data_IF_530630211815
#
_entry.id   IF_530630211815
#
_cell.length_a   1.000
_cell.length_b   1.000
_cell.length_c   1.000
_cell.angle_alpha   90.00
_cell.angle_beta   90.00
_cell.angle_gamma   90.00
#
_symmetry.space_group_name_H-M   'P 1'
#
loop_
_entity.id
_entity.type
_entity.pdbx_description
1 polymer ?
#
# COMPACT_ATOMS: atom_id res chain seq x y z
N UNK A 1 9.26 -29.89 -26.14
CA UNK A 1 7.27 -29.62 -25.83
C UNK A 1 7.25 -28.91 -25.10
N UNK A 2 8.12 -27.81 -24.65
CA UNK A 2 7.93 -27.16 -22.96
C UNK A 2 7.98 -25.58 -23.49
N UNK A 3 8.08 -24.59 -24.57
CA UNK A 3 7.59 -23.36 -24.78
C UNK A 3 6.19 -23.32 -25.10
N UNK A 4 5.35 -24.14 -25.79
CA UNK A 4 4.43 -24.14 -26.39
C UNK A 4 2.89 -23.60 -25.73
N UNK A 5 3.28 -24.47 -24.47
CA UNK A 5 1.94 -24.81 -23.35
C UNK A 5 2.04 -23.48 -22.61
N UNK A 6 3.39 -23.10 -22.12
CA UNK A 6 3.56 -21.51 -21.79
C UNK A 6 2.60 -20.39 -22.49
N UNK A 7 2.76 -20.38 -24.04
CA UNK A 7 1.98 -19.66 -24.58
C UNK A 7 0.25 -19.56 -24.73
N UNK A 8 0.29 -20.70 -24.83
CA UNK A 8 -0.94 -21.54 -24.71
C UNK A 8 -1.93 -21.13 -23.59
N UNK A 9 -1.53 -20.89 -21.96
CA UNK A 9 -2.11 -20.62 -21.38
C UNK A 9 -1.69 -18.53 -20.98
N UNK A 10 -0.79 -18.34 -21.60
CA UNK A 10 -1.14 -16.87 -21.67
C UNK A 10 -1.68 -16.48 -22.80
N UNK A 11 -2.33 -17.18 -23.89
CA UNK A 11 -3.36 -16.54 -24.48
C UNK A 11 -4.92 -17.04 -23.92
N UNK A 12 -4.96 -17.84 -23.81
CA UNK A 12 -5.99 -18.63 -22.87
C UNK A 12 -6.39 -17.13 -21.64
N UNK A 13 -5.69 -16.94 -20.96
CA UNK A 13 -5.85 -15.93 -20.04
C UNK A 13 -5.80 -14.22 -20.52
N UNK A 14 -5.37 -14.02 -21.63
CA UNK A 14 -5.43 -12.67 -22.62
C UNK A 14 -7.06 -12.70 -22.62
N UNK A 15 -7.47 -14.02 -23.33
CA UNK A 15 -8.63 -14.11 -24.65
C UNK A 15 -9.97 -14.16 -23.51
N UNK A 16 -10.02 -14.58 -22.13
CA UNK A 16 -10.86 -14.62 -21.26
C UNK A 16 -10.67 -13.00 -20.87
N UNK A 17 -9.57 -12.19 -20.48
CA UNK A 17 -9.84 -10.99 -19.91
C UNK A 17 -10.20 -10.00 -21.00
N UNK A 18 -10.29 -10.41 -22.24
CA UNK A 18 -10.30 -9.75 -23.22
C UNK A 18 -11.73 -9.80 -23.82
N UNK A 19 -12.77 -11.24 -23.30
CA UNK A 19 -14.00 -11.29 -23.39
C UNK A 19 -14.88 -10.68 -22.10
N UNK A 20 -13.69 -10.79 -20.55
CA UNK A 20 -14.15 -10.12 -19.57
C UNK A 20 -14.44 -8.55 -20.05
N UNK A 21 -13.77 -7.80 -20.65
CA UNK A 21 -13.48 -6.64 -21.17
C UNK A 21 -14.90 -6.22 -21.83
N UNK A 22 -15.12 -7.19 -23.30
CA UNK A 22 -16.40 -6.48 -23.68
C UNK A 22 -17.97 -6.96 -23.03
N UNK A 23 -17.64 -7.89 -21.85
CA UNK A 23 -19.20 -7.64 -20.77
C UNK A 23 -18.89 -6.79 -19.67
N UNK A 24 -18.06 -5.91 -19.41
CA UNK A 24 -17.74 -5.04 -18.21
C UNK A 24 -17.24 -4.04 -18.62
N UNK A 25 -18.21 -2.86 -18.24
CA UNK A 25 -17.70 -1.43 -18.76
C UNK A 25 -16.09 -0.64 -18.87
N UNK A 26 -15.45 -0.82 -20.41
CA UNK A 26 -14.31 -0.70 -20.42
C UNK A 26 -13.29 0.22 -19.57
N UNK A 27 -14.07 1.64 -19.10
CA UNK A 27 -13.43 1.94 -17.85
C UNK A 27 -12.94 1.08 -16.69
N UNK A 28 -13.90 0.26 -16.07
CA UNK A 28 -14.02 -0.27 -15.32
C UNK A 28 -12.68 -1.45 -15.19
N UNK A 29 -12.73 -2.28 -16.35
CA UNK A 29 -11.69 -2.56 -16.63
C UNK A 29 -10.41 -2.26 -16.48
N UNK A 30 -10.20 -1.10 -17.26
CA UNK A 30 -8.82 -0.58 -16.98
C UNK A 30 -8.36 0.37 -15.69
N UNK A 31 -9.46 0.60 -14.91
CA UNK A 31 -9.45 0.43 -12.87
C UNK A 31 -8.66 -0.65 -12.78
N UNK A 32 -9.35 -1.82 -12.72
CA UNK A 32 -9.03 -3.53 -12.67
C UNK A 32 -7.40 -3.28 -12.92
N UNK A 33 -7.61 -3.29 -13.70
CA UNK A 33 -5.61 -3.12 -14.25
C UNK A 33 -5.15 -2.36 -13.40
N UNK A 34 -5.04 -1.29 -13.47
CA UNK A 34 -4.59 -0.35 -12.60
C UNK A 34 -4.11 -0.68 -11.38
N UNK A 35 -5.21 -1.08 -10.35
CA UNK A 35 -5.47 -1.76 -9.50
C UNK A 35 -4.42 -2.94 -9.15
N UNK A 36 -4.41 -4.08 -10.09
CA UNK A 36 -3.40 -5.25 -9.84
C UNK A 36 -2.00 -4.25 -10.83
N UNK A 37 -1.61 -3.84 -11.19
CA UNK A 37 -0.46 -2.63 -11.02
C UNK A 37 0.44 -2.30 -9.87
N UNK A 38 -0.63 -1.24 -9.14
CA UNK A 38 -0.33 -0.72 -8.16
C UNK A 38 -0.40 -1.79 -6.98
N UNK A 39 -0.85 -3.21 -6.61
CA UNK A 39 -0.64 -3.93 -6.09
C UNK A 39 1.23 -4.70 -6.40
N UNK A 40 1.37 -5.22 -7.99
CA UNK A 40 2.52 -5.87 -8.29
C UNK A 40 3.65 -4.36 -7.60
N UNK A 41 3.81 -2.87 -8.13
CA UNK A 41 4.20 -2.26 -7.71
C UNK A 41 4.38 -1.89 -5.62
N UNK A 42 3.75 -2.11 -5.57
CA UNK A 42 3.68 -1.87 -3.86
C UNK A 42 4.36 -3.49 -3.21
N UNK A 43 4.14 -4.24 -3.81
CA UNK A 43 4.84 -5.63 -3.84
C UNK A 43 6.32 -5.44 -4.31
N UNK A 44 6.74 -4.93 -4.97
CA UNK A 44 8.30 -4.85 -5.51
C UNK A 44 8.92 -3.68 -4.58
N UNK A 45 8.00 -3.02 -4.54
CA UNK A 45 8.89 -1.87 -3.53
C UNK A 45 8.85 -2.27 -2.12
N UNK A 46 8.22 -3.41 -1.51
CA UNK A 46 8.44 -3.75 -0.12
C UNK A 46 9.59 -4.78 0.31
N UNK A 47 9.46 -5.57 -1.87
CA UNK A 47 11.24 -6.05 -1.37
C UNK A 47 12.37 -5.65 -1.71
N UNK A 48 11.95 -4.49 -2.38
CA UNK A 48 13.48 -4.17 -2.51
C UNK A 48 13.74 -2.70 -1.11
N UNK A 49 12.66 -2.44 -0.72
CA UNK A 49 12.95 -1.81 0.65
C UNK A 49 13.24 -2.87 2.14
N UNK A 50 13.22 -3.56 1.76
CA UNK A 50 12.90 -5.42 3.04
C UNK A 50 11.98 -4.95 3.88
N UNK A 51 10.77 -4.39 3.75
CA UNK A 51 9.71 -3.73 4.73
C UNK A 51 8.56 -4.93 4.27
N UNK A 52 8.33 -5.63 4.70
CA UNK A 52 7.25 -7.11 4.63
C UNK A 52 6.37 -6.58 5.83
N UNK A 53 5.68 -5.46 5.93
CA UNK A 53 4.92 -5.44 6.84
C UNK A 53 3.29 -6.28 5.92
N UNK A 54 3.16 -7.25 6.45
CA UNK A 54 1.42 -8.05 5.63
C UNK A 54 0.40 -7.27 6.81
N UNK A 55 0.03 -6.53 7.29
CA UNK A 55 -0.37 -5.25 7.82
C UNK A 55 -0.72 -4.54 7.15
N UNK A 56 0.24 -3.46 6.21
CA UNK A 56 0.35 -2.71 5.38
C UNK A 56 -0.22 -3.09 3.94
N UNK A 57 0.02 -4.57 3.55
CA UNK A 57 -0.51 -5.42 2.29
C UNK A 57 -1.66 -5.53 2.57
N UNK A 58 -2.58 -5.82 3.59
CA UNK A 58 -4.24 -6.16 3.75
C UNK A 58 -4.89 -5.10 4.08
N UNK A 59 -4.50 -3.80 4.46
CA UNK A 59 -4.86 -2.75 4.28
C UNK A 59 -4.81 -2.16 3.25
N UNK A 60 -4.14 -2.25 2.22
CA UNK A 60 -4.21 -2.23 0.88
C UNK A 60 -5.12 -2.45 -0.02
N UNK A 61 -5.30 -4.07 0.35
CA UNK A 61 -5.98 -4.69 0.06
C UNK A 61 -7.83 -4.51 0.02
N UNK A 62 -8.06 -4.47 1.57
CA UNK A 62 -9.32 -3.72 1.90
C UNK A 62 -9.53 -2.13 1.35
N UNK A 63 -8.76 -1.00 1.37
CA UNK A 63 -9.08 -0.03 0.12
C UNK A 63 -9.27 0.35 -1.06
N UNK A 64 -8.58 -1.14 -1.61
CA UNK A 64 -9.28 -1.69 -3.60
C UNK A 64 -10.36 -1.96 -3.11
N UNK A 65 -11.07 -2.95 -2.20
CA UNK A 65 -12.34 -3.64 -2.28
C UNK A 65 -13.48 -2.22 -1.86
N UNK A 66 -12.97 -0.92 -1.18
CA UNK A 66 -13.63 -0.37 -1.06
C UNK A 66 -13.86 0.90 -2.48
N UNK A 67 -12.93 1.04 -3.10
CA UNK A 67 -13.22 1.19 -4.44
C UNK A 67 -14.49 1.06 -4.82
N UNK A 68 -14.08 -0.85 -5.50
CA UNK A 68 -15.10 -1.47 -6.28
C UNK A 68 -16.61 -1.03 -5.86
N UNK A 69 -16.63 -0.90 -4.45
CA UNK A 69 -18.08 -0.52 -3.77
C UNK A 69 -18.20 0.79 -4.13
N UNK A 70 -17.35 1.24 -4.35
CA UNK A 70 -17.97 3.14 -5.14
C UNK A 70 -18.42 2.92 -6.49
N UNK A 71 -17.66 2.04 -7.23
CA UNK A 71 -18.18 1.80 -8.66
C UNK A 71 -18.94 1.57 -8.35
N UNK A 72 -19.66 0.47 -7.78
CA UNK A 72 -21.13 -0.56 -7.84
C UNK A 72 -22.14 0.72 -7.59
N UNK A 73 -22.12 1.55 -6.98
CA UNK A 73 -22.76 2.53 -6.08
C UNK A 73 -23.23 3.86 -7.77
N UNK A 74 -22.04 3.96 -7.90
CA UNK A 74 -21.71 4.87 -9.33
C UNK A 74 -22.57 4.15 -10.51
N UNK A 75 -22.38 2.81 -10.89
CA UNK A 75 -23.24 2.20 -11.53
C UNK A 75 -25.09 1.85 -11.09
N UNK A 76 -24.82 1.62 -10.12
CA UNK A 76 -26.53 1.38 -9.65
C UNK A 76 -27.16 2.71 -10.02
N UNK A 77 -26.55 4.34 -9.84
CA UNK A 77 -26.92 5.84 -9.76
C UNK A 77 -26.73 5.88 -11.34
N UNK A 78 -26.06 5.35 -12.16
CA UNK A 78 -26.35 5.88 -13.23
C UNK A 78 -27.68 4.88 -14.10
N UNK A 79 -27.70 3.43 -14.03
CA UNK A 79 -28.66 2.48 -14.02
C UNK A 79 -30.02 3.19 -13.51
N UNK A 80 -30.10 4.06 -12.37
CA UNK A 80 -31.57 4.41 -11.77
C UNK A 80 -31.71 6.24 -12.64
N UNK A 81 -30.58 6.32 -13.23
CA UNK A 81 -31.17 7.52 -14.41
C UNK A 81 -31.38 7.25 -15.38
N UNK A 82 -30.82 6.01 -16.23
CA UNK A 82 -31.20 5.61 -17.21
C UNK A 82 -32.66 5.26 -17.00
N UNK A 83 -32.99 4.17 -16.29
CA UNK A 83 -34.32 4.38 -16.01
C UNK A 83 -35.62 5.31 -15.43
N UNK A 84 -34.94 6.64 -15.02
CA UNK A 84 -35.89 7.49 -15.21
C UNK A 84 -36.06 8.28 -16.42
N UNK A 85 -35.23 7.72 -17.45
CA UNK A 85 -35.59 8.74 -18.78
C UNK A 85 -34.35 9.59 -19.32
N UNK A 86 -34.00 9.52 -18.24
CA UNK A 86 -32.57 10.74 -17.96
C UNK A 86 -30.91 9.80 -18.41
N UNK A 87 -30.99 9.36 -19.73
CA UNK A 87 -29.52 8.79 -19.72
C UNK A 87 -28.52 9.32 -20.35
N UNK A 88 -27.05 9.52 -18.91
CA UNK A 88 -26.23 9.97 -18.84
C UNK A 88 -24.91 9.10 -19.34
N UNK A 89 -25.44 8.28 -20.82
CA UNK A 89 -24.58 7.50 -21.43
C UNK A 89 -23.25 7.39 -21.01
N UNK A 90 -23.32 6.69 -19.95
CA UNK A 90 -21.96 6.33 -18.84
C UNK A 90 -21.36 7.29 -18.66
N UNK A 91 -21.34 8.53 -18.68
CA UNK A 91 -20.47 10.14 -18.19
C UNK A 91 -20.33 9.34 -16.25
N UNK A 92 -21.41 9.07 -15.83
CA UNK A 92 -20.91 8.71 -14.26
C UNK A 92 -20.40 8.27 -14.12
N UNK A 93 -20.42 7.03 -14.46
CA UNK A 93 -19.79 6.01 -14.11
C UNK A 93 -17.97 5.83 -14.80
N UNK A 94 -17.95 6.72 -15.93
CA UNK A 94 -17.00 6.67 -16.59
C UNK A 94 -15.45 8.07 -15.66
N UNK A 95 -16.72 8.94 -15.29
CA UNK A 95 -16.12 9.56 -14.20
C UNK A 95 -15.46 9.49 -12.91
N UNK A 96 -16.20 8.77 -12.17
CA UNK A 96 -15.91 8.02 -10.97
C UNK A 96 -14.93 7.45 -11.10
N UNK A 97 -15.11 6.26 -12.49
CA UNK A 97 -13.99 5.29 -12.50
C UNK A 97 -12.93 5.79 -12.78
N UNK A 98 -12.62 7.08 -13.52
CA UNK A 98 -11.30 7.65 -14.34
C UNK A 98 -10.66 8.06 -12.77
N UNK A 99 -11.66 8.84 -11.79
CA UNK A 99 -10.93 9.52 -10.35
C UNK A 99 -10.20 8.41 -9.93
N UNK A 100 -10.75 7.38 -9.85
CA UNK A 100 -9.83 6.25 -8.80
C UNK A 100 -8.84 5.56 -10.20
N UNK A 101 -8.71 5.77 -11.28
CA UNK A 101 -7.87 5.41 -12.20
C UNK A 101 -6.38 6.40 -12.08
N UNK A 102 -7.03 7.80 -12.11
CA UNK A 102 -6.15 8.32 -11.09
C UNK A 102 -5.38 8.31 -10.10
N UNK A 103 -6.22 7.72 -8.90
CA UNK A 103 -5.70 7.71 -7.45
C UNK A 103 -4.72 6.45 -7.65
N UNK A 104 -4.98 5.38 -8.10
CA UNK A 104 -4.20 3.92 -8.45
C UNK A 104 -2.65 4.51 -9.10
N UNK A 105 -2.65 5.33 -10.08
CA UNK A 105 -1.66 6.04 -11.06
C UNK A 105 -0.37 6.86 -10.12
N UNK A 106 -1.44 7.49 -9.21
CA UNK A 106 -0.30 7.94 -7.93
C UNK A 106 0.28 7.07 -7.43
N UNK A 107 -0.85 6.14 -6.57
CA UNK A 107 -0.43 5.68 -5.64
C UNK A 107 0.81 4.39 -6.95
N UNK A 108 1.17 4.12 -8.06
CA UNK A 108 2.31 3.28 -8.90
C UNK A 108 3.00 4.20 -8.68
N UNK A 109 3.26 5.40 -9.15
CA UNK A 109 4.23 6.48 -9.33
C UNK A 109 5.31 7.08 -7.97
N UNK A 110 4.24 6.52 -6.57
CA UNK A 110 5.19 6.53 -5.56
C UNK A 110 5.35 5.56 -5.38
N UNK A 111 5.10 4.44 -5.68
CA UNK A 111 6.18 2.68 -5.74
C UNK A 111 7.11 3.05 -6.36
N UNK A 112 6.96 3.47 -7.33
CA UNK A 112 8.20 3.36 -8.16
C UNK A 112 9.16 4.53 -8.07
N UNK A 113 8.29 5.65 -7.17
CA UNK A 113 10.01 6.55 -6.41
C UNK A 113 10.38 5.72 -5.84
N UNK A 114 10.27 5.09 -4.59
CA UNK A 114 10.56 4.88 -3.70
C UNK A 114 11.95 3.43 -4.15
N UNK A 115 11.60 3.11 -5.42
CA UNK A 115 12.13 1.68 -5.63
C UNK A 115 13.44 2.39 -6.73
N UNK A 116 13.12 3.63 -6.51
CA UNK A 116 14.64 4.35 -6.88
C UNK A 116 14.28 4.90 -8.51
N UNK A 117 13.02 5.14 -9.18
CA UNK A 117 13.17 5.18 -10.69
C UNK A 117 13.09 7.02 -10.55
N UNK A 118 14.12 7.41 -11.96
CA UNK A 118 14.26 8.86 -11.53
C UNK A 118 12.38 9.63 -11.97
N UNK A 119 11.76 10.35 -10.89
CA UNK A 119 11.03 10.75 -11.04
C UNK A 119 11.25 12.57 -10.96
N UNK A 120 10.67 13.35 -12.61
CA UNK A 120 10.61 14.71 -11.76
C UNK A 120 10.69 15.36 -10.57
N UNK A 121 11.62 16.39 -10.20
CA UNK A 121 11.10 16.93 -8.69
C UNK A 121 10.07 17.52 -8.51
N UNK A 122 9.12 18.28 -9.71
CA UNK A 122 8.32 18.71 -9.66
C UNK A 122 6.80 17.85 -9.17
N UNK A 123 7.04 16.33 -9.73
CA UNK A 123 5.98 15.17 -9.39
C UNK A 123 6.09 14.95 -8.34
N UNK A 124 7.39 14.36 -7.62
CA UNK A 124 7.73 14.34 -6.62
C UNK A 124 6.94 15.38 -5.35
N UNK A 125 7.21 16.47 -5.83
CA UNK A 125 7.21 17.28 -4.93
C UNK A 125 5.57 17.44 -4.34
N UNK A 126 4.60 17.41 -5.56
CA UNK A 126 3.71 17.07 -5.70
C UNK A 126 2.76 15.86 -5.10
N UNK A 127 3.26 14.63 -5.27
CA UNK A 127 2.94 13.82 -4.51
C UNK A 127 3.01 13.58 -2.93
N UNK A 128 3.88 14.50 -2.33
CA UNK A 128 4.68 14.40 -0.59
C UNK A 128 3.64 15.38 -0.47
N UNK A 129 3.24 16.71 -1.17
CA UNK A 129 2.08 16.89 -0.87
C UNK A 129 0.15 16.36 -0.82
N UNK A 130 0.27 15.99 -1.91
CA UNK A 130 -0.78 14.79 -1.62
C UNK A 130 -1.00 13.97 -0.30
N UNK A 131 0.14 13.49 0.13
CA UNK A 131 0.17 12.75 1.03
C UNK A 131 0.29 13.22 2.18
N UNK A 132 -0.02 14.43 2.64
CA UNK A 132 0.04 15.73 3.80
C UNK A 132 -1.40 15.92 4.24
N UNK A 133 -2.21 15.75 3.61
CA UNK A 133 -3.95 16.14 3.76
C UNK A 133 -4.84 15.75 3.42
N UNK A 134 -6.19 15.17 4.16
CA UNK A 134 -7.12 16.23 4.28
C UNK A 134 -7.32 15.94 5.93
N UNK A 135 -6.80 15.21 6.49
CA UNK A 135 -7.02 15.14 8.13
C UNK A 135 -5.16 14.47 8.66
N UNK A 136 -4.46 15.31 8.35
CA UNK A 136 -3.29 14.90 8.89
C UNK A 136 -2.24 14.31 9.97
N UNK A 137 -3.05 12.76 9.43
CA UNK A 137 -2.31 11.64 10.56
C UNK A 137 -2.00 10.76 9.92
N UNK A 138 -0.61 10.52 9.82
CA UNK A 138 0.14 9.61 8.73
C UNK A 138 -0.39 8.35 9.35
N UNK A 139 -0.83 7.73 7.62
CA UNK A 139 -1.11 6.31 7.72
C UNK A 139 0.13 4.90 7.85
N UNK A 140 1.01 5.60 9.02
CA UNK A 140 1.76 4.50 9.54
C UNK A 140 0.08 4.23 11.15
N UNK A 141 -0.30 3.41 10.74
CA UNK A 141 -0.90 2.53 11.63
C UNK A 141 -0.52 3.10 12.90
N UNK A 142 -1.88 4.30 13.75
CA UNK A 142 -1.29 5.54 15.08
C UNK A 142 -0.91 3.98 15.65
N UNK A 143 0.57 3.64 16.22
CA UNK A 143 0.86 2.99 17.16
C UNK A 143 0.23 2.97 18.21
N UNK A 144 -0.63 1.66 18.28
CA UNK A 144 -1.85 1.80 19.71
C UNK A 144 -1.16 2.17 20.68
N UNK A 145 -1.15 3.97 21.03
CA UNK A 145 -0.72 4.20 22.24
C UNK A 145 0.06 3.29 23.22
N UNK A 146 -0.92 1.95 23.77
CA UNK A 146 0.12 0.95 24.04
C UNK A 146 1.10 0.23 24.01
N UNK A 147 1.47 0.30 22.42
CA UNK A 147 2.23 -0.22 21.85
C UNK A 147 4.02 0.80 22.41
N UNK A 148 3.42 1.83 21.91
CA UNK A 148 4.86 2.79 22.24
C UNK A 148 5.15 3.03 23.35
N UNK A 149 3.78 2.87 24.36
CA UNK A 149 4.39 2.29 25.84
C UNK A 149 5.10 0.97 26.40
N UNK A 150 4.79 -0.44 25.48
CA UNK A 150 4.83 -1.67 25.27
C UNK A 150 6.66 -1.56 25.25
N UNK A 151 7.03 -0.68 24.43
CA UNK A 151 8.47 -0.35 23.39
C UNK A 151 9.61 -0.13 24.43
N UNK A 152 8.56 1.31 24.97
CA UNK A 152 9.48 2.13 26.14
C UNK A 152 9.41 1.54 26.90
N UNK A 153 8.45 0.97 27.87
CA UNK A 153 8.75 0.23 29.33
C UNK A 153 10.06 -1.12 28.97
N UNK A 154 10.23 -1.75 27.77
CA UNK A 154 11.07 -2.66 27.49
C UNK A 154 12.17 -1.87 27.03
N UNK A 155 12.71 -1.23 26.59
CA UNK A 155 13.83 -0.30 26.82
C UNK A 155 14.32 0.18 28.13
N UNK A 156 13.93 0.32 28.88
CA UNK A 156 13.70 0.54 30.16
C UNK A 156 14.27 -0.24 30.84
N UNK A 157 13.43 -1.70 30.86
CA UNK A 157 14.06 -2.64 31.54
C UNK A 157 15.44 -3.59 30.98
N UNK A 158 15.58 -3.03 30.02
CA UNK A 158 16.94 -3.33 29.06
C UNK A 158 17.99 -2.33 29.85
N UNK A 159 18.15 -1.31 30.04
CA UNK A 159 18.75 -0.35 30.49
C UNK A 159 18.80 -0.10 31.64
N UNK A 160 17.72 -0.69 32.92
CA UNK A 160 18.28 -0.66 34.02
C UNK A 160 18.74 -1.88 34.31
N UNK A 161 18.37 -2.86 33.59
CA UNK A 161 19.08 -4.05 33.20
C UNK A 161 21.24 -4.12 33.14
N UNK A 162 21.38 -3.45 32.19
CA UNK A 162 22.37 -2.96 32.23
C UNK A 162 22.84 -2.02 33.12
N UNK A 163 22.51 -1.38 33.45
CA UNK A 163 22.70 -0.38 34.90
C UNK A 163 23.43 -1.26 36.02
N UNK A 164 22.45 -2.21 36.21
CA UNK A 164 23.14 -3.18 37.36
C UNK A 164 24.11 -3.49 36.58
N UNK A 165 24.37 -4.46 35.72
CA UNK A 165 25.40 -4.82 35.31
C UNK A 165 26.74 -4.53 35.01
N UNK A 166 26.28 -2.85 34.77
CA UNK A 166 27.99 -2.27 34.79
C UNK A 166 27.86 -2.17 36.40
N UNK A 167 27.40 -1.69 37.30
CA UNK A 167 27.49 -1.81 38.62
C UNK A 167 28.22 -3.06 39.63
N UNK A 168 27.35 -4.12 38.91
CA UNK A 168 28.10 -5.52 39.19
C UNK A 168 29.68 -5.50 39.01
N UNK A 169 29.84 -5.07 37.54
CA UNK A 169 31.15 -4.90 36.60
C UNK A 169 32.61 -4.13 37.67
N UNK A 170 31.96 -2.86 38.20
CA UNK A 170 32.57 -1.86 38.52
C UNK A 170 32.66 -2.45 40.23
N UNK A 171 32.22 -3.19 40.56
CA UNK A 171 32.42 -3.54 41.80
C UNK A 171 33.19 -4.65 41.95
N UNK A 172 32.98 -5.78 40.87
CA UNK A 172 34.01 -6.75 41.17
C UNK A 172 35.78 -6.07 40.18
N UNK A 173 35.60 -5.52 39.92
CA UNK A 173 36.97 -4.99 39.35
C UNK A 173 37.58 -3.99 40.29
N UNK A 174 36.99 -3.29 41.56
CA UNK A 174 37.35 -2.70 42.35
C UNK A 174 38.08 -3.64 43.38
N UNK A 175 37.03 -5.13 43.56
CA UNK A 175 37.71 -6.03 44.17
C UNK A 175 39.24 -6.79 44.07
N UNK A 176 38.93 -6.94 42.66
CA UNK A 176 40.31 -7.44 42.30
C UNK A 176 41.48 -6.22 42.09
N UNK A 177 41.43 -5.21 41.94
CA UNK A 177 42.31 -3.92 42.18
C UNK A 177 42.96 -4.67 43.67
N UNK A 178 41.95 -4.60 44.86
CA UNK A 178 42.25 -4.56 46.12
C UNK A 178 42.81 -5.64 46.62
N UNK A 179 43.04 -6.72 45.53
CA UNK A 179 43.51 -7.92 45.77
C UNK A 179 45.40 -8.55 45.48
N UNK A 180 44.96 -7.05 44.55
CA UNK A 180 46.16 -7.37 43.83
C UNK A 180 47.78 -6.18 44.15
N UNK A 181 47.21 -5.47 45.40
CA UNK A 181 48.29 -4.73 46.45
C UNK A 181 48.27 -5.49 47.35
#
# INVERSE_FOLDING_TARGET
>A
MEVTGIKGIGALIISFFIYMIDVVNEAVVVLVFFMILDMLTGLLRSWVTKSLDSTIGFAGVVKKFAILIMIGMAAALEYMLVAAGQDPKGFILLGVTSFFIVNEGISILENCAQIGLPIPPVLFNALQKLHKDPTGKEQRLARLPILDRVDKVELLKEQEALHQEIQKLKKKNKEEETKND
#
